data_IF_191431249646
#
_entry.id   IF_191431249646
#
_cell.length_a   1.000
_cell.length_b   1.000
_cell.length_c   1.000
_cell.angle_alpha   90.00
_cell.angle_beta   90.00
_cell.angle_gamma   90.00
#
_symmetry.space_group_name_H-M   'P 1'
#
loop_
_entity.id
_entity.type
_entity.pdbx_description
1 polymer ?
#
# COMPACT_ATOMS: atom_id res chain seq x y z
N UNK A 1 7.20 -23.49 -0.68
CA UNK A 1 6.23 -22.36 0.20
C UNK A 1 4.64 -22.37 -0.50
N UNK A 2 4.46 -22.49 -1.51
CA UNK A 2 2.93 -22.78 -1.80
C UNK A 2 2.42 -23.94 -1.09
N UNK A 3 3.35 -25.00 -1.50
CA UNK A 3 2.45 -26.55 -1.00
C UNK A 3 2.43 -26.18 0.75
N UNK A 4 3.10 -25.89 1.62
CA UNK A 4 3.25 -25.80 2.71
C UNK A 4 1.64 -25.19 3.55
N UNK A 5 1.77 -24.34 2.77
CA UNK A 5 0.52 -22.52 3.20
C UNK A 5 -0.62 -23.49 2.89
N UNK A 6 -0.76 -24.93 2.26
CA UNK A 6 -1.93 -25.26 2.08
C UNK A 6 -1.80 -26.84 2.32
N UNK A 7 -1.10 -27.52 3.03
CA UNK A 7 -0.90 -28.98 3.64
C UNK A 7 -2.13 -28.77 4.52
N UNK A 8 -3.46 -29.91 4.33
CA UNK A 8 -3.83 -30.20 5.64
C UNK A 8 -3.66 -30.60 6.80
N UNK A 9 -2.86 -31.39 6.68
CA UNK A 9 -1.94 -31.66 8.08
C UNK A 9 -1.58 -31.12 8.49
N UNK A 10 -1.10 -29.80 8.46
CA UNK A 10 -0.65 -28.76 9.05
C UNK A 10 -1.77 -27.84 9.63
N UNK A 11 -2.54 -27.46 8.69
CA UNK A 11 -3.47 -26.54 8.64
C UNK A 11 -4.90 -26.83 8.60
N UNK A 12 -5.97 -26.19 9.55
CA UNK A 12 -7.16 -26.40 9.49
C UNK A 12 -7.82 -25.44 8.50
N UNK A 13 -8.67 -26.37 7.38
CA UNK A 13 -9.68 -24.87 6.30
C UNK A 13 -8.34 -24.87 5.30
N UNK A 14 -7.23 -25.22 5.37
CA UNK A 14 -5.70 -24.80 4.61
C UNK A 14 -6.55 -24.15 3.10
N UNK A 15 -7.51 -24.44 2.49
CA UNK A 15 -7.55 -23.74 1.20
C UNK A 15 -9.01 -22.11 1.69
N UNK A 16 -9.02 -21.81 2.71
CA UNK A 16 -9.91 -20.65 3.36
C UNK A 16 -8.68 -19.90 3.83
N UNK A 17 -9.03 -18.63 3.25
CA UNK A 17 -8.44 -17.19 4.21
C UNK A 17 -9.26 -17.08 5.63
N UNK A 18 -8.09 -17.50 6.60
CA UNK A 18 -8.41 -17.33 7.89
C UNK A 18 -7.41 -16.94 8.63
N UNK A 19 -7.53 -15.34 8.66
CA UNK A 19 -6.21 -14.81 9.17
C UNK A 19 -6.33 -15.17 11.23
N UNK A 20 -7.59 -15.39 11.44
CA UNK A 20 -7.85 -15.94 13.33
C UNK A 20 -6.79 -16.45 13.29
N UNK A 21 -6.26 -17.71 12.62
CA UNK A 21 -5.45 -18.34 12.63
C UNK A 21 -4.12 -18.13 13.02
N UNK A 22 -3.49 -16.98 12.90
CA UNK A 22 -2.46 -16.10 13.70
C UNK A 22 -2.34 -15.41 14.90
N UNK A 23 -3.71 -14.98 15.43
CA UNK A 23 -4.35 -14.27 16.44
C UNK A 23 -3.81 -14.55 18.08
N UNK A 24 -3.80 -16.03 18.00
CA UNK A 24 -3.02 -16.69 19.10
C UNK A 24 -2.16 -17.57 19.06
N UNK A 25 -1.56 -17.84 17.62
CA UNK A 25 -0.41 -18.91 17.26
C UNK A 25 0.81 -17.94 18.11
N UNK A 26 1.99 -18.94 18.05
CA UNK A 26 3.14 -18.57 18.28
C UNK A 26 3.76 -18.65 17.16
N UNK A 27 3.42 -19.19 15.96
CA UNK A 27 3.74 -18.83 14.54
C UNK A 27 4.73 -17.57 14.09
N UNK A 28 5.96 -17.28 13.65
CA UNK A 28 6.04 -15.94 13.32
C UNK A 28 6.75 -15.73 12.13
N UNK A 29 7.51 -15.41 11.79
CA UNK A 29 8.07 -14.21 10.52
C UNK A 29 9.99 -14.84 10.53
N UNK A 30 10.54 -15.52 11.72
CA UNK A 30 11.66 -15.20 11.71
C UNK A 30 12.23 -16.89 11.31
N UNK A 31 11.22 -17.38 10.30
CA UNK A 31 11.56 -18.69 9.66
C UNK A 31 12.21 -19.74 10.12
N UNK A 32 11.60 -19.89 12.11
CA UNK A 32 12.10 -20.93 12.93
C UNK A 32 11.20 -21.93 13.16
N UNK A 33 9.64 -21.55 12.23
CA UNK A 33 8.50 -22.30 12.33
C UNK A 33 8.06 -23.00 10.83
N UNK A 34 8.54 -24.46 10.67
CA UNK A 34 8.83 -24.57 9.13
C UNK A 34 7.22 -24.84 7.86
N UNK A 35 6.21 -24.69 8.77
CA UNK A 35 4.62 -24.33 8.82
C UNK A 35 4.50 -23.28 7.62
N UNK A 36 5.44 -22.31 8.26
CA UNK A 36 5.15 -21.27 7.89
C UNK A 36 6.80 -20.34 8.00
N UNK A 37 7.31 -20.03 6.66
CA UNK A 37 8.34 -19.52 5.83
C UNK A 37 8.10 -18.94 4.70
N UNK A 38 7.27 -18.04 4.69
CA UNK A 38 7.20 -16.79 3.50
C UNK A 38 8.76 -16.30 3.23
N UNK A 39 9.32 -16.19 4.17
CA UNK A 39 10.21 -15.06 3.89
C UNK A 39 11.49 -16.48 3.71
N UNK A 40 11.01 -18.04 3.77
CA UNK A 40 12.81 -18.25 3.67
C UNK A 40 12.96 -18.71 5.19
N UNK A 41 13.99 -19.00 5.43
CA UNK A 41 14.47 -19.09 6.93
C UNK A 41 16.03 -20.12 6.42
N UNK A 42 16.92 -19.40 7.60
CA UNK A 42 18.54 -19.56 7.67
C UNK A 42 19.48 -18.61 7.01
N UNK A 43 20.46 -18.74 6.70
CA UNK A 43 21.58 -18.22 5.75
C UNK A 43 20.82 -17.24 4.70
N UNK A 44 19.82 -17.94 4.05
CA UNK A 44 19.16 -17.68 2.67
C UNK A 44 17.84 -17.05 3.06
N UNK A 45 17.65 -16.34 4.38
CA UNK A 45 16.21 -15.89 4.32
C UNK A 45 16.13 -14.76 3.70
N UNK A 46 15.01 -13.84 3.18
CA UNK A 46 15.15 -12.81 2.85
C UNK A 46 15.52 -11.72 3.28
N UNK A 47 16.26 -11.03 2.47
CA UNK A 47 16.58 -9.87 3.54
C UNK A 47 16.16 -8.66 3.66
N UNK A 48 14.47 -8.86 2.54
CA UNK A 48 13.50 -7.78 2.59
C UNK A 48 12.28 -8.07 3.52
N UNK A 49 12.54 -9.49 4.65
CA UNK A 49 11.31 -9.01 5.93
C UNK A 49 10.71 -8.29 6.33
N UNK A 50 12.51 -7.64 6.75
CA UNK A 50 11.87 -6.50 8.33
C UNK A 50 10.84 -5.41 7.60
N UNK A 51 11.78 -4.64 6.13
CA UNK A 51 10.62 -3.86 5.45
C UNK A 51 9.52 -4.33 4.93
N UNK A 52 9.19 -5.40 4.43
CA UNK A 52 7.90 -5.87 4.09
C UNK A 52 6.85 -6.11 5.28
N UNK A 53 7.19 -6.09 6.15
CA UNK A 53 6.52 -6.78 7.71
C UNK A 53 6.09 -4.77 8.49
N UNK A 54 6.41 -4.54 8.02
CA UNK A 54 6.31 -2.30 8.18
C UNK A 54 5.59 -1.96 7.28
N UNK A 55 5.88 -2.06 6.10
CA UNK A 55 5.45 -1.11 5.20
C UNK A 55 3.94 -1.70 4.45
N UNK A 56 3.72 -3.19 4.41
CA UNK A 56 2.71 -3.68 3.49
C UNK A 56 1.24 -3.69 4.96
N UNK A 57 1.42 -3.28 6.03
CA UNK A 57 0.13 -3.22 7.07
C UNK A 57 -0.08 -1.40 6.99
N UNK A 58 1.19 -1.11 7.00
CA UNK A 58 0.71 0.87 6.90
C UNK A 58 0.17 1.09 5.51
N UNK A 59 0.33 0.56 4.38
CA UNK A 59 -0.23 0.60 2.96
C UNK A 59 -1.78 0.08 3.16
N UNK A 60 -1.78 -1.25 3.36
CA UNK A 60 -3.09 -2.20 3.67
C UNK A 60 -4.08 -0.41 4.56
N UNK A 61 -3.34 -0.19 5.90
CA UNK A 61 -3.98 0.39 6.89
C UNK A 61 -4.48 1.79 6.19
N UNK A 62 -3.62 2.34 5.47
CA UNK A 62 -3.72 3.78 4.77
C UNK A 62 -4.89 3.33 4.06
N UNK A 63 -4.68 2.82 2.82
CA UNK A 63 -5.71 2.45 1.84
C UNK A 63 -7.10 2.28 2.61
N UNK A 64 -7.22 1.54 3.31
CA UNK A 64 -8.92 0.81 3.97
C UNK A 64 -9.15 2.09 4.70
N UNK A 65 -8.30 2.85 5.15
CA UNK A 65 -8.58 4.26 6.46
C UNK A 65 -9.34 5.42 5.07
N UNK A 66 -8.70 5.50 4.05
CA UNK A 66 -8.91 6.85 3.06
C UNK A 66 -9.48 6.24 2.11
N UNK A 67 -10.44 4.72 1.69
CA UNK A 67 -11.32 4.68 0.69
C UNK A 67 -11.75 3.12 1.34
N UNK A 68 -13.29 3.53 0.32
CA UNK A 68 -13.96 2.56 0.33
C UNK A 68 -14.25 1.71 -0.97
N UNK A 69 -14.08 0.23 -0.99
CA UNK A 69 -13.74 -0.42 -2.31
C UNK A 69 -14.83 -0.97 -2.77
N UNK A 70 -14.98 -0.82 -4.26
CA UNK A 70 -16.51 -1.45 -4.98
C UNK A 70 -15.87 -2.35 -5.74
N UNK A 71 -16.28 -3.25 -6.30
CA UNK A 71 -16.23 -4.38 -7.24
C UNK A 71 -16.82 -3.42 -8.52
N UNK A 72 -16.48 -3.51 -10.25
CA UNK A 72 -17.07 -3.14 -10.69
C UNK A 72 -18.37 -3.84 -11.15
N UNK A 73 -19.22 -2.73 -11.86
CA UNK A 73 -21.02 -3.32 -12.36
C UNK A 73 -21.36 -3.95 -10.71
N UNK A 74 -21.20 -3.70 -9.24
CA UNK A 74 -21.83 -4.00 -8.27
C UNK A 74 -21.62 -5.54 -8.06
N UNK A 75 -20.78 -6.33 -8.85
CA UNK A 75 -20.52 -7.54 -9.05
C UNK A 75 -20.23 -8.37 -7.61
N UNK A 76 -20.77 -9.79 -7.48
CA UNK A 76 -20.82 -10.27 -5.87
C UNK A 76 -19.02 -10.79 -5.69
N UNK A 77 -18.82 -10.55 -4.61
CA UNK A 77 -17.45 -10.64 -3.90
C UNK A 77 -17.34 -12.41 -4.70
N UNK A 78 -18.22 -13.08 -4.23
CA UNK A 78 -18.31 -14.35 -4.54
C UNK A 78 -17.49 -15.04 -5.84
N UNK A 79 -17.64 -14.19 -6.91
CA UNK A 79 -17.83 -14.56 -8.24
C UNK A 79 -16.27 -14.14 -8.93
N UNK A 80 -15.45 -13.80 -8.02
CA UNK A 80 -13.92 -12.92 -7.71
C UNK A 80 -13.45 -14.53 -7.96
N UNK A 81 -12.91 -14.51 -9.90
CA UNK A 81 -11.67 -15.70 -9.53
C UNK A 81 -10.14 -15.15 -8.33
N UNK A 82 -10.17 -16.35 -7.69
CA UNK A 82 -9.24 -16.63 -7.05
C UNK A 82 -8.24 -17.81 -7.05
N UNK A 83 -8.58 -17.77 -8.25
CA UNK A 83 -7.48 -19.20 -8.98
C UNK A 83 -5.68 -18.28 -9.55
N UNK A 84 -4.68 -19.30 -8.99
CA UNK A 84 -3.37 -18.57 -9.19
C UNK A 84 -2.74 -19.04 -10.63
N UNK A 85 -1.78 -18.29 -11.05
CA UNK A 85 -1.04 -18.44 -11.97
C UNK A 85 0.44 -18.97 -11.33
N UNK A 86 1.26 -20.23 -12.11
CA UNK A 86 2.28 -20.05 -11.71
C UNK A 86 3.39 -20.06 -12.94
N UNK A 87 4.14 -18.59 -12.18
CA UNK A 87 5.43 -18.08 -12.98
C UNK A 87 6.56 -17.81 -12.14
N UNK A 88 7.55 -16.71 -12.33
CA UNK A 88 8.60 -16.52 -11.27
C UNK A 88 7.63 -16.61 -9.97
N UNK A 89 6.69 -16.03 -10.31
CA UNK A 89 6.14 -15.58 -9.09
C UNK A 89 4.42 -15.88 -8.83
N UNK A 90 3.98 -16.21 -7.95
CA UNK A 90 2.66 -17.02 -7.63
C UNK A 90 2.16 -15.21 -7.59
N UNK A 91 1.05 -15.37 -8.96
CA UNK A 91 -0.15 -14.12 -8.47
C UNK A 91 -1.62 -14.84 -9.31
N UNK A 92 -2.23 -13.74 -8.94
CA UNK A 92 -3.56 -13.95 -9.17
C UNK A 92 -3.71 -14.63 -10.98
N UNK A 93 -4.57 -15.09 -11.17
CA UNK A 93 -4.66 -15.18 -13.00
C UNK A 93 -5.14 -14.10 -13.50
N UNK A 94 -6.01 -13.63 -13.08
CA UNK A 94 -7.04 -12.83 -13.44
C UNK A 94 -6.73 -11.63 -12.33
N UNK A 95 -5.87 -10.26 -12.86
CA UNK A 95 -5.94 -9.23 -11.94
C UNK A 95 -6.72 -8.69 -11.44
N UNK A 96 -6.80 -8.08 -10.39
CA UNK A 96 -8.23 -7.88 -9.38
C UNK A 96 -8.36 -6.22 -10.08
N UNK A 97 -9.97 -6.50 -10.39
CA UNK A 97 -10.21 -4.85 -10.74
C UNK A 97 -11.28 -4.49 -9.54
N UNK A 98 -10.92 -2.98 -8.75
CA UNK A 98 -11.27 -2.97 -7.95
C UNK A 98 -11.65 -1.05 -8.00
N UNK A 99 -12.91 -0.51 -7.82
CA UNK A 99 -12.74 0.98 -7.61
C UNK A 99 -12.81 2.03 -6.51
N UNK A 100 -11.74 2.32 -6.07
CA UNK A 100 -11.18 2.73 -4.62
C UNK A 100 -12.34 4.71 -4.87
N UNK A 101 -13.23 4.62 -3.69
CA UNK A 101 -14.15 6.03 -3.62
C UNK A 101 -13.17 6.64 -2.19
N UNK A 102 -13.48 7.27 -2.28
CA UNK A 102 -12.73 8.76 -1.40
C UNK A 102 -13.75 8.49 0.25
N UNK A 103 -13.51 7.99 1.10
CA UNK A 103 -14.15 8.19 2.55
C UNK A 103 -14.55 9.56 3.14
N UNK A 104 -15.34 10.46 2.84
CA UNK A 104 -15.76 11.31 3.25
C UNK A 104 -16.34 11.29 4.45
N UNK A 105 -15.95 12.26 5.63
CA UNK A 105 -16.59 12.03 7.00
C UNK A 105 -17.56 13.05 6.81
N UNK A 106 -18.70 12.40 7.14
CA UNK A 106 -20.02 13.26 7.40
C UNK A 106 -19.88 15.10 8.00
N UNK A 107 -18.90 14.71 9.23
CA UNK A 107 -18.46 16.22 9.67
C UNK A 107 -17.68 17.12 8.66
N UNK A 108 -17.58 17.03 7.63
CA UNK A 108 -16.31 18.07 7.06
C UNK A 108 -17.30 18.63 5.65
N UNK A 109 -18.28 18.08 5.48
CA UNK A 109 -19.33 18.31 4.58
C UNK A 109 -19.77 19.84 4.26
N UNK A 110 -19.32 20.31 5.86
CA UNK A 110 -20.46 21.76 6.14
C UNK A 110 -18.89 22.94 6.12
N UNK A 111 -17.52 22.81 6.37
CA UNK A 111 -16.45 23.55 6.23
C UNK A 111 -16.17 24.04 5.62
N UNK A 112 -16.17 23.55 4.13
CA UNK A 112 -15.20 23.64 3.05
C UNK A 112 -14.69 24.57 2.18
N UNK A 113 -15.59 25.88 2.29
CA UNK A 113 -14.88 26.83 2.08
C UNK A 113 -13.83 27.53 1.89
N UNK A 114 -13.56 27.48 3.52
CA UNK A 114 -11.87 27.73 4.35
C UNK A 114 -11.49 26.98 4.47
N UNK A 115 -12.07 25.71 4.59
CA UNK A 115 -11.23 24.63 5.15
C UNK A 115 -10.31 24.04 3.38
N UNK A 116 -10.92 24.27 2.43
CA UNK A 116 -10.48 23.07 1.28
C UNK A 116 -9.02 23.89 1.06
N UNK A 117 -8.94 25.06 1.32
CA UNK A 117 -7.50 25.87 0.87
C UNK A 117 -6.72 25.24 2.26
N UNK A 118 -6.72 25.33 3.44
CA UNK A 118 -6.25 25.17 4.53
C UNK A 118 -5.70 23.63 4.64
N UNK A 119 -6.76 23.00 4.40
CA UNK A 119 -6.08 21.15 4.08
C UNK A 119 -5.76 20.61 3.04
N UNK A 120 -5.85 21.76 1.43
CA UNK A 120 -4.59 21.50 0.74
C UNK A 120 -2.98 22.18 0.83
N UNK A 121 -2.78 23.10 1.97
CA UNK A 121 -1.66 23.54 2.79
C UNK A 121 -1.25 22.24 3.90
N UNK A 122 -2.20 21.90 4.58
CA UNK A 122 -2.17 20.52 5.14
C UNK A 122 -1.53 19.37 4.86
N UNK A 123 -2.34 19.27 3.87
CA UNK A 123 -2.52 17.90 2.81
C UNK A 123 -0.35 17.25 2.20
N UNK A 124 -0.32 18.98 1.53
CA UNK A 124 0.72 19.39 1.43
C UNK A 124 2.05 18.94 2.44
N UNK A 125 2.18 19.84 3.33
CA UNK A 125 2.94 19.56 4.57
C UNK A 125 2.43 18.06 4.90
N UNK A 126 1.85 17.03 5.22
CA UNK A 126 1.85 15.59 5.72
C UNK A 126 2.08 15.05 4.86
N UNK A 127 2.06 14.99 3.69
CA UNK A 127 2.68 14.38 1.97
C UNK A 127 4.38 14.72 2.50
N UNK A 128 4.70 15.73 2.08
CA UNK A 128 6.22 16.20 2.26
C UNK A 128 6.70 15.61 3.64
N UNK A 129 6.05 15.49 4.88
CA UNK A 129 6.53 14.29 6.18
C UNK A 129 6.37 13.32 6.14
N UNK A 130 5.57 12.88 5.31
CA UNK A 130 5.46 11.19 4.94
C UNK A 130 6.69 11.03 4.18
N UNK A 131 7.10 11.59 3.60
CA UNK A 131 8.35 11.65 2.03
C UNK A 131 9.43 11.28 3.02
N UNK A 132 9.69 12.59 3.44
CA UNK A 132 10.94 12.58 4.37
C UNK A 132 11.16 11.60 5.55
N UNK A 133 10.03 11.30 6.14
CA UNK A 133 10.03 9.71 6.62
C UNK A 133 10.63 8.50 6.52
N UNK A 134 9.69 8.47 4.98
CA UNK A 134 9.69 7.36 4.28
C UNK A 134 11.24 7.46 3.48
N UNK A 135 12.00 8.29 3.21
CA UNK A 135 13.02 8.68 2.52
C UNK A 135 14.32 8.24 4.15
N UNK A 136 14.21 8.70 4.95
CA UNK A 136 14.94 8.55 6.17
C UNK A 136 15.41 7.18 6.70
N UNK A 137 13.77 6.54 6.38
CA UNK A 137 13.92 5.10 6.79
C UNK A 137 14.35 4.18 6.22
N UNK A 138 13.90 4.70 4.75
CA UNK A 138 15.00 3.34 3.53
C UNK A 138 16.11 4.07 3.70
N UNK A 139 16.66 5.18 3.55
CA UNK A 139 17.95 5.25 3.79
C UNK A 139 18.98 4.59 4.89
N UNK A 140 18.63 4.87 6.23
CA UNK A 140 18.73 3.89 7.54
C UNK A 140 18.42 2.48 7.20
N UNK A 141 17.42 1.89 6.32
CA UNK A 141 17.61 0.70 5.93
C UNK A 141 18.20 0.03 5.03
N UNK A 142 18.83 0.83 4.02
CA UNK A 142 19.75 1.12 2.88
C UNK A 142 20.97 0.51 3.90
N UNK A 143 21.65 1.54 4.90
CA UNK A 143 23.36 1.88 5.34
C UNK A 143 23.08 0.32 6.48
N UNK A 144 21.63 -0.05 6.93
CA UNK A 144 21.81 -0.79 7.97
C UNK A 144 22.11 -2.33 6.90
N UNK A 145 21.60 -2.18 5.68
CA UNK A 145 21.90 -3.71 4.74
C UNK A 145 23.21 -3.90 4.54
N UNK A 146 24.07 -2.25 4.21
CA UNK A 146 24.90 -2.36 3.54
C UNK A 146 26.34 -2.54 4.65
N UNK A 147 25.89 -1.95 6.06
CA UNK A 147 26.80 -2.66 6.92
C UNK A 147 26.77 -3.89 7.52
N UNK A 148 26.06 -4.79 6.76
CA UNK A 148 26.00 -6.12 7.07
C UNK A 148 26.53 -6.95 6.14
N UNK A 149 27.45 -5.93 4.90
CA UNK A 149 27.85 -6.72 3.28
C UNK A 149 29.06 -6.87 3.73
N UNK A 150 30.41 -7.35 4.40
CA UNK A 150 31.45 -6.74 3.60
C UNK A 150 31.73 -7.71 2.74
N UNK A 151 32.99 -7.33 2.19
CA UNK A 151 33.97 -7.40 0.93
C UNK A 151 33.75 -7.15 -0.52
N UNK A 152 33.08 -6.11 -1.27
CA UNK A 152 33.01 -5.67 -1.83
C UNK A 152 33.81 -3.92 -1.82
N UNK A 153 34.35 -3.31 -2.96
CA UNK A 153 34.64 -1.50 -2.95
C UNK A 153 33.17 -0.99 -2.34
N UNK A 154 33.24 -0.66 -1.75
CA UNK A 154 31.81 -0.02 -1.12
C UNK A 154 31.17 1.41 -1.95
N UNK A 155 32.25 2.14 -2.55
CA UNK A 155 31.81 3.49 -2.91
C UNK A 155 30.82 3.25 -4.35
N UNK A 156 31.78 2.09 -4.97
CA UNK A 156 30.22 2.17 -6.60
C UNK A 156 29.31 1.61 -6.26
N UNK A 157 29.04 0.61 -5.38
CA UNK A 157 27.64 0.14 -4.73
C UNK A 157 26.42 0.82 -4.57
N UNK A 158 27.22 1.68 -3.72
CA UNK A 158 26.47 2.81 -2.92
C UNK A 158 26.18 4.09 -3.75
N UNK A 159 26.71 4.20 -4.88
CA UNK A 159 26.66 5.05 -5.78
C UNK A 159 25.37 4.26 -6.61
N UNK A 160 25.56 3.29 -6.65
CA UNK A 160 24.62 2.79 -7.76
C UNK A 160 22.87 2.78 -6.99
N UNK A 161 23.41 2.32 -6.31
CA UNK A 161 21.52 2.70 -4.90
C UNK A 161 21.36 3.98 -4.50
N UNK A 162 22.23 3.98 -4.47
CA UNK A 162 21.71 5.95 -3.98
C UNK A 162 20.92 6.13 -5.33
N UNK A 163 21.50 5.91 -7.06
CA UNK A 163 21.16 6.98 -7.60
C UNK A 163 19.52 5.98 -8.21
N UNK A 164 19.53 4.57 -7.75
CA UNK A 164 18.39 3.75 -7.76
C UNK A 164 16.68 4.12 -6.71
N UNK A 165 17.54 4.95 -5.72
CA UNK A 165 16.87 5.01 -4.91
C UNK A 165 16.13 6.16 -5.25
N UNK A 166 16.76 7.53 -5.52
CA UNK A 166 16.82 8.68 -5.78
C UNK A 166 15.69 8.87 -7.55
N UNK A 167 16.14 7.42 -7.79
CA UNK A 167 15.23 7.25 -9.20
C UNK A 167 13.54 7.15 -8.68
N UNK A 168 13.46 5.93 -7.77
CA UNK A 168 12.12 5.26 -7.47
C UNK A 168 11.51 6.33 -6.68
N UNK A 169 11.90 7.58 -5.91
CA UNK A 169 11.13 8.42 -5.01
C UNK A 169 10.91 9.31 -6.09
N UNK A 170 11.70 10.05 -6.83
CA UNK A 170 11.50 11.31 -8.45
C UNK A 170 10.07 10.10 -8.90
N UNK A 171 9.89 8.49 -9.17
CA UNK A 171 8.89 8.43 -9.65
C UNK A 171 7.63 8.35 -8.80
N UNK A 172 7.54 8.28 -7.40
CA UNK A 172 6.85 8.39 -6.48
C UNK A 172 6.41 9.88 -6.18
N UNK A 173 7.24 10.86 -6.24
CA UNK A 173 6.94 12.17 -6.31
C UNK A 173 6.13 12.70 -7.11
N UNK A 174 6.54 12.21 -8.35
CA UNK A 174 5.44 12.69 -9.68
C UNK A 174 4.32 11.61 -9.35
N UNK A 175 4.23 10.43 -8.92
CA UNK A 175 2.85 10.02 -9.41
C UNK A 175 1.81 10.33 -8.17
N UNK A 176 2.55 11.34 -6.87
CA UNK A 176 1.96 11.64 -6.00
C UNK A 176 1.53 13.19 -6.26
N UNK A 177 2.50 14.24 -6.96
CA UNK A 177 1.97 15.05 -7.87
C UNK A 177 1.12 15.07 -8.77
N UNK A 178 1.03 14.38 -9.53
CA UNK A 178 0.05 13.96 -10.88
C UNK A 178 -1.30 13.39 -10.36
N UNK A 179 -1.36 12.72 -8.93
CA UNK A 179 -2.85 12.10 -8.25
C UNK A 179 -2.78 13.44 -7.29
N UNK A 180 -2.57 13.89 -6.64
CA UNK A 180 -2.82 15.00 -5.47
C UNK A 180 -3.58 16.06 -6.38
N UNK A 181 -2.96 16.53 -8.08
CA UNK A 181 -3.20 17.71 -8.86
C UNK A 181 -4.77 17.33 -9.38
N UNK A 182 -4.72 16.07 -9.61
CA UNK A 182 -5.69 15.12 -10.32
C UNK A 182 -6.77 15.52 -9.70
N UNK A 183 -6.69 15.00 -8.26
CA UNK A 183 -7.67 15.11 -7.01
C UNK A 183 -7.92 16.36 -6.99
N UNK A 184 -7.36 17.25 -6.53
CA UNK A 184 -7.59 18.99 -6.44
C UNK A 184 -8.59 19.42 -7.60
N UNK A 185 -8.14 19.37 -8.64
CA UNK A 185 -8.67 19.75 -10.25
C UNK A 185 -10.07 19.33 -10.13
N UNK A 186 -10.81 17.80 -9.39
CA UNK A 186 -11.63 17.01 -9.65
C UNK A 186 -12.27 17.73 -9.02
N UNK A 187 -12.53 17.74 -7.36
CA UNK A 187 -12.92 18.20 -6.47
C UNK A 187 -13.18 19.93 -6.51
N UNK A 188 -12.62 20.56 -7.20
CA UNK A 188 -12.58 21.55 -7.58
C UNK A 188 -13.66 22.20 -8.85
N UNK A 189 -13.96 21.25 -9.57
CA UNK A 189 -14.55 20.59 -10.65
C UNK A 189 -16.20 20.56 -10.26
N UNK A 190 -16.39 19.77 -9.14
CA UNK A 190 -17.03 18.87 -8.10
C UNK A 190 -18.11 20.05 -7.38
N UNK A 191 -17.13 20.75 -6.91
CA UNK A 191 -17.71 22.08 -6.22
C UNK A 191 -18.22 23.08 -7.32
N UNK A 192 -18.10 23.77 -8.07
CA UNK A 192 -18.52 24.45 -9.33
C UNK A 192 -20.16 23.98 -9.63
N UNK A 193 -19.92 22.51 -10.09
CA UNK A 193 -21.28 21.47 -10.85
C UNK A 193 -22.09 21.75 -9.33
N UNK A 194 -21.86 21.56 -7.94
CA UNK A 194 -23.03 21.32 -6.84
C UNK A 194 -23.78 22.76 -6.86
N UNK A 195 -22.32 23.78 -7.35
CA UNK A 195 -22.85 25.54 -6.85
C UNK A 195 -23.78 25.87 -8.38
N UNK A 196 -23.53 25.21 -9.28
CA UNK A 196 -24.47 25.18 -10.57
C UNK A 196 -25.47 25.15 -9.97
N UNK A 197 -25.68 24.04 -9.62
CA UNK A 197 -27.64 23.63 -9.85
C UNK A 197 -27.90 23.79 -8.50
N UNK A 198 -27.52 24.25 -7.75
CA UNK A 198 -28.21 25.10 -6.39
C UNK A 198 -29.05 26.84 -6.95
N UNK A 199 -28.46 27.16 -8.24
CA UNK A 199 -28.73 28.26 -8.68
C UNK A 199 -29.50 28.02 -9.42
N UNK A 200 -29.85 26.99 -10.35
CA UNK A 200 -30.92 26.88 -11.30
C UNK A 200 -32.26 26.23 -10.58
N UNK A 201 -32.30 25.93 -9.33
CA UNK A 201 -33.20 25.10 -8.76
C UNK A 201 -34.26 26.11 -7.89
N UNK A 202 -33.60 27.53 -8.24
CA UNK A 202 -34.08 28.90 -7.39
C UNK A 202 -35.34 29.81 -8.35
N UNK A 203 -34.93 28.96 -9.79
CA UNK A 203 -35.58 30.39 -10.80
C UNK A 203 -36.72 29.39 -11.31
N UNK A 204 -37.32 28.88 -10.96
CA UNK A 204 -38.51 28.41 -11.17
C UNK A 204 -39.41 28.47 -9.84
#
# INVERSE_FOLDING_TARGET
>A
MWAIGRDPTIWDKHTSFKPERFLNSMVDLKGHDFEFIPFGSGRRMCPGQPLASRVVPLLVASLIQRFDWYLPNDMDPSQIDMSEMYDIKMQKKEPLSVTPKRRISDSTVKDWSGAIGDAEVRMRSELEALEERLQLTVASQVEQIFNRLDDLEVDSRLAMLERKFDVFTKELDDLIEERVTYFTKREVQRYKDLKGKSRSSKKN
#
